data_IF_957309186010
#
_entry.id   IF_957309186010
#
_cell.length_a   1.000
_cell.length_b   1.000
_cell.length_c   1.000
_cell.angle_alpha   90.00
_cell.angle_beta   90.00
_cell.angle_gamma   90.00
#
_symmetry.space_group_name_H-M   'P 1'
#
loop_
_entity.id
_entity.type
_entity.pdbx_description
1 polymer ?
#
# COMPACT_ATOMS: atom_id res chain seq x y z
N UNK A 1 -46.27 28.77 31.99
CA UNK A 1 -46.04 28.05 30.82
C UNK A 1 -45.31 29.10 30.08
N UNK A 2 -44.52 27.99 29.18
CA UNK A 2 -43.85 27.02 29.03
C UNK A 2 -42.18 27.04 28.85
N UNK A 3 -41.41 25.55 29.30
CA UNK A 3 -40.02 25.94 29.53
C UNK A 3 -39.02 25.88 27.73
N UNK A 4 -38.00 26.83 28.21
CA UNK A 4 -37.47 26.80 26.63
C UNK A 4 -36.65 25.69 26.33
N UNK A 5 -36.40 25.43 25.30
CA UNK A 5 -35.62 24.29 24.44
C UNK A 5 -34.60 24.10 24.86
N UNK A 6 -33.78 23.08 25.12
CA UNK A 6 -32.39 22.57 25.28
C UNK A 6 -31.65 22.69 23.99
N UNK A 7 -30.83 23.95 23.68
CA UNK A 7 -30.08 24.00 22.87
C UNK A 7 -29.07 23.13 23.30
N UNK A 8 -29.01 22.08 21.64
CA UNK A 8 -27.37 21.41 21.84
C UNK A 8 -26.90 22.31 21.50
N UNK A 9 -25.80 22.33 21.77
CA UNK A 9 -24.61 23.07 21.75
C UNK A 9 -23.45 22.29 21.18
N UNK A 10 -23.46 23.04 20.51
CA UNK A 10 -22.19 22.99 19.23
C UNK A 10 -20.84 21.90 19.84
N UNK A 11 -20.88 20.88 19.49
CA UNK A 11 -19.81 19.95 19.87
C UNK A 11 -18.24 20.54 19.46
N UNK A 12 -17.53 20.99 20.91
CA UNK A 12 -16.55 21.69 20.56
C UNK A 12 -15.22 20.87 20.13
N UNK A 13 -15.11 20.83 18.69
CA UNK A 13 -13.64 19.69 18.30
C UNK A 13 -12.91 20.48 18.72
N UNK A 14 -11.95 20.52 19.74
CA UNK A 14 -10.75 20.63 20.66
C UNK A 14 -9.67 20.17 19.23
N UNK A 15 -9.56 21.88 18.79
CA UNK A 15 -8.00 22.14 18.17
C UNK A 15 -6.62 20.89 18.53
N UNK A 16 -6.57 20.25 17.77
CA UNK A 16 -5.46 19.04 17.82
C UNK A 16 -4.09 20.05 18.85
N UNK A 17 -3.67 19.33 19.70
CA UNK A 17 -2.61 20.06 20.39
C UNK A 17 -1.64 19.63 19.40
N UNK A 18 -0.47 20.76 19.77
CA UNK A 18 0.83 20.48 18.68
C UNK A 18 1.68 19.38 18.83
N UNK A 19 1.31 18.75 19.76
CA UNK A 19 1.96 17.07 19.95
C UNK A 19 1.29 16.45 19.16
N UNK A 20 -0.12 16.34 19.36
CA UNK A 20 -0.54 15.19 18.09
C UNK A 20 -0.53 15.03 16.68
N UNK A 21 -0.35 17.08 16.52
CA UNK A 21 0.19 16.97 15.48
C UNK A 21 0.93 16.92 14.57
N UNK A 22 2.26 16.90 15.91
CA UNK A 22 3.72 16.50 15.61
C UNK A 22 3.65 14.93 15.36
N UNK A 23 3.12 14.28 16.45
CA UNK A 23 2.84 13.02 16.42
C UNK A 23 2.23 12.48 15.15
N UNK A 24 1.31 12.87 14.15
CA UNK A 24 0.24 12.67 13.17
C UNK A 24 1.16 12.90 11.96
N UNK A 25 2.17 13.94 12.16
CA UNK A 25 3.18 14.31 11.21
C UNK A 25 4.06 13.37 10.81
N UNK A 26 4.69 13.29 12.24
CA UNK A 26 5.96 11.92 12.16
C UNK A 26 5.18 10.58 12.10
N UNK A 27 4.06 9.96 12.05
CA UNK A 27 3.79 8.99 11.58
C UNK A 27 3.77 9.19 10.01
N UNK A 28 3.29 10.25 9.20
CA UNK A 28 2.60 10.61 8.23
C UNK A 28 4.30 10.36 7.37
N UNK A 29 5.61 11.32 8.17
CA UNK A 29 7.07 11.17 7.51
C UNK A 29 7.50 9.96 7.44
N UNK A 30 6.97 9.32 8.42
CA UNK A 30 8.10 7.78 8.59
C UNK A 30 7.25 6.71 7.52
N UNK A 31 5.70 6.98 7.73
CA UNK A 31 5.34 6.14 6.20
C UNK A 31 5.75 6.94 4.44
N UNK A 32 5.54 7.98 4.33
CA UNK A 32 6.49 8.73 3.59
C UNK A 32 7.96 8.24 2.96
N UNK A 33 8.77 8.48 4.41
CA UNK A 33 10.08 7.70 5.04
C UNK A 33 10.28 6.08 4.49
N UNK A 34 8.95 5.39 4.86
CA UNK A 34 9.63 3.96 4.70
C UNK A 34 9.98 3.89 3.20
N UNK A 35 10.77 2.91 2.90
CA UNK A 35 11.49 3.02 1.89
C UNK A 35 10.94 2.51 0.51
N UNK A 36 10.58 4.26 -0.26
CA UNK A 36 10.14 3.52 -1.51
C UNK A 36 10.95 2.23 -2.34
N UNK A 37 11.76 1.32 -2.02
CA UNK A 37 12.83 0.84 -2.09
C UNK A 37 13.59 0.75 -2.64
N UNK A 38 14.57 1.74 -2.41
CA UNK A 38 15.63 1.85 -3.04
C UNK A 38 17.28 1.15 -3.12
N UNK A 39 17.16 -0.01 -1.91
CA UNK A 39 17.30 -1.25 -2.29
C UNK A 39 16.49 -1.25 -3.70
N UNK A 40 18.29 -1.30 -4.79
CA UNK A 40 17.47 -1.85 -5.71
C UNK A 40 16.86 -3.44 -5.76
N UNK A 41 15.58 -3.99 -5.60
CA UNK A 41 15.55 -5.07 -5.24
C UNK A 41 15.87 -6.16 -6.53
N UNK A 42 16.74 -6.99 -6.45
CA UNK A 42 17.32 -7.70 -7.54
C UNK A 42 16.27 -8.15 -8.29
N UNK A 43 16.21 -7.94 -9.33
CA UNK A 43 14.99 -9.10 -10.01
C UNK A 43 15.19 -10.15 -10.08
N UNK A 44 16.05 -11.11 -10.04
CA UNK A 44 16.01 -12.39 -10.06
C UNK A 44 15.70 -12.96 -8.14
N UNK A 45 15.47 -11.87 -7.44
CA UNK A 45 15.07 -12.16 -6.11
C UNK A 45 13.25 -11.88 -6.47
N UNK A 46 12.96 -11.25 -6.51
CA UNK A 46 11.88 -10.40 -7.06
C UNK A 46 11.19 -11.67 -7.39
N UNK A 47 11.52 -12.31 -8.87
CA UNK A 47 10.91 -13.36 -9.36
C UNK A 47 10.77 -14.24 -8.41
N UNK A 48 11.31 -14.93 -7.30
CA UNK A 48 11.89 -15.87 -7.13
C UNK A 48 10.59 -15.70 -5.73
N UNK A 49 10.58 -14.70 -5.18
CA UNK A 49 9.50 -14.13 -4.32
C UNK A 49 7.79 -14.39 -5.34
N UNK A 50 7.68 -13.68 -6.03
CA UNK A 50 6.79 -13.95 -6.74
C UNK A 50 6.14 -15.26 -7.19
N UNK A 51 6.93 -16.03 -7.58
CA UNK A 51 6.93 -17.48 -8.37
C UNK A 51 6.76 -18.25 -7.19
N UNK A 52 7.50 -18.19 -6.17
CA UNK A 52 6.80 -18.43 -4.67
C UNK A 52 5.74 -18.26 -4.23
N UNK A 53 5.30 -16.83 -4.16
CA UNK A 53 3.72 -16.16 -3.75
C UNK A 53 2.57 -17.32 -5.14
N UNK A 54 3.31 -16.91 -6.37
CA UNK A 54 2.02 -17.57 -7.03
C UNK A 54 2.05 -19.08 -6.78
N UNK A 55 3.04 -20.27 -6.65
CA UNK A 55 2.92 -21.33 -6.46
C UNK A 55 2.15 -21.69 -5.27
N UNK A 56 2.17 -21.19 -3.69
CA UNK A 56 1.46 -21.04 -2.50
C UNK A 56 -0.12 -20.53 -2.75
N UNK A 57 0.03 -19.74 -3.68
CA UNK A 57 -1.61 -19.08 -3.44
C UNK A 57 -1.36 -18.05 -3.16
N UNK A 58 -0.42 -17.21 -2.68
CA UNK A 58 -0.36 -16.17 -0.92
C UNK A 58 -0.38 -14.74 -2.28
N UNK A 59 -1.26 -13.63 -1.31
CA UNK A 59 -1.42 -12.73 -1.83
C UNK A 59 0.26 -11.94 -1.18
N UNK A 60 0.51 -10.74 -2.33
CA UNK A 60 1.74 -10.00 -1.88
C UNK A 60 1.43 -9.06 -1.74
N UNK A 61 1.84 -7.67 -0.97
CA UNK A 61 1.94 -6.09 -1.65
C UNK A 61 3.01 -5.93 -1.87
N UNK A 62 2.71 -5.35 -2.99
CA UNK A 62 4.37 -5.26 -4.13
C UNK A 62 4.20 -3.22 -4.38
N UNK A 63 5.35 -2.70 -4.02
CA UNK A 63 5.94 -1.54 -4.53
C UNK A 63 5.68 -2.09 -6.37
N UNK A 64 5.08 -0.98 -6.83
CA UNK A 64 5.01 -0.71 -8.14
C UNK A 64 4.86 1.00 -8.39
N UNK A 65 5.94 1.34 -9.85
CA UNK A 65 5.87 2.28 -10.25
C UNK A 65 5.28 2.25 -11.81
N UNK A 66 4.72 3.45 -11.66
CA UNK A 66 3.94 3.50 -12.94
C UNK A 66 4.49 4.20 -14.30
N UNK A 67 3.78 4.10 -15.42
CA UNK A 67 4.67 4.42 -16.34
C UNK A 67 4.99 6.18 -16.49
N UNK A 68 4.15 6.80 -15.57
CA UNK A 68 4.43 7.79 -15.51
C UNK A 68 5.20 8.08 -13.76
N UNK A 69 6.00 7.52 -13.60
CA UNK A 69 7.02 7.29 -12.67
C UNK A 69 6.50 7.60 -11.45
N UNK A 70 5.03 7.58 -10.90
CA UNK A 70 4.67 7.29 -9.71
C UNK A 70 4.43 5.81 -8.97
N UNK A 71 5.05 6.30 -8.24
CA UNK A 71 5.15 4.76 -6.96
C UNK A 71 4.11 4.63 -6.05
N UNK A 72 3.67 3.70 -6.53
CA UNK A 72 2.11 3.13 -5.65
C UNK A 72 2.65 1.40 -4.61
N UNK A 73 1.50 1.50 -3.85
CA UNK A 73 1.69 -0.19 -3.10
C UNK A 73 0.20 -0.66 -3.63
N UNK A 74 0.74 -1.71 -4.22
CA UNK A 74 -0.81 -2.78 -4.42
C UNK A 74 -0.71 -4.37 -3.86
N UNK A 75 -1.85 -4.36 -3.46
CA UNK A 75 -1.70 -5.76 -3.39
C UNK A 75 -2.63 -6.79 -4.42
N UNK A 76 -1.64 -7.56 -4.69
CA UNK A 76 -2.17 -8.52 -5.78
C UNK A 76 -1.95 -10.19 -5.36
N UNK A 77 -3.11 -10.73 -6.01
CA UNK A 77 -2.32 -12.50 -5.82
C UNK A 77 -2.15 -12.32 -7.13
N UNK A 78 -0.97 -13.12 -6.93
CA UNK A 78 0.18 -14.26 -8.00
C UNK A 78 -0.29 -15.09 -8.98
N UNK A 79 -0.99 -15.24 -10.32
CA UNK A 79 -0.81 -16.09 -10.82
C UNK A 79 0.01 -16.70 -11.49
N UNK A 80 0.98 -15.89 -12.19
CA UNK A 80 2.25 -16.74 -12.79
C UNK A 80 3.56 -15.67 -13.08
N UNK A 81 4.66 -16.27 -13.76
CA UNK A 81 5.73 -14.80 -14.13
C UNK A 81 6.42 -16.04 -14.56
N UNK A 82 6.25 -14.55 -16.12
CA UNK A 82 6.84 -14.97 -17.34
C UNK A 82 7.83 -14.43 -18.21
N UNK A 83 8.76 -14.29 -18.71
CA UNK A 83 9.12 -13.44 -19.37
C UNK A 83 9.26 -11.93 -19.02
N UNK A 84 9.54 -11.55 -17.44
CA UNK A 84 9.83 -10.23 -16.88
C UNK A 84 8.43 -10.04 -16.91
N UNK A 85 7.65 -10.19 -16.89
CA UNK A 85 6.46 -9.97 -16.43
C UNK A 85 5.58 -10.87 -15.11
N UNK A 86 4.53 -10.15 -14.29
CA UNK A 86 4.07 -10.97 -13.66
C UNK A 86 2.29 -10.46 -13.92
N UNK A 87 1.68 -12.12 -13.91
CA UNK A 87 0.23 -11.95 -14.03
C UNK A 87 -0.15 -12.16 -13.12
N UNK A 88 -1.24 -11.34 -12.33
CA UNK A 88 -1.86 -11.18 -11.03
C UNK A 88 -3.18 -10.29 -11.12
N UNK A 89 -4.05 -11.47 -10.09
CA UNK A 89 -5.13 -10.41 -10.08
C UNK A 89 -4.96 -9.53 -8.72
N UNK A 90 -6.00 -8.02 -9.26
CA UNK A 90 -5.58 -6.79 -8.65
C UNK A 90 -7.04 -6.80 -8.22
N UNK A 91 -7.13 -7.17 -6.67
CA UNK A 91 -8.47 -6.81 -5.86
C UNK A 91 -8.99 -5.41 -5.32
N UNK A 92 -8.32 -4.47 -6.10
CA UNK A 92 -8.10 -3.21 -5.94
C UNK A 92 -9.30 -2.64 -7.04
N UNK A 93 -9.33 -3.40 -8.59
CA UNK A 93 -9.40 -3.08 -9.95
C UNK A 93 -10.38 -3.99 -9.86
N UNK A 94 -10.50 -5.11 -9.44
CA UNK A 94 -11.63 -6.42 -9.30
C UNK A 94 -11.19 -6.81 -11.09
N UNK A 95 -9.54 -7.03 -11.54
CA UNK A 95 -9.04 -7.92 -12.95
C UNK A 95 -8.03 -7.90 -12.32
N UNK A 96 -7.98 -9.13 -13.65
CA UNK A 96 -6.21 -9.62 -13.98
C UNK A 96 -5.40 -8.78 -14.82
N UNK A 97 -4.04 -8.31 -14.01
CA UNK A 97 -3.38 -7.44 -14.81
C UNK A 97 -2.02 -7.88 -15.29
N UNK A 98 -1.13 -7.27 -15.74
CA UNK A 98 0.29 -7.45 -16.08
C UNK A 98 0.83 -6.14 -15.67
N UNK A 99 2.02 -6.73 -14.31
CA UNK A 99 3.13 -6.16 -14.19
C UNK A 99 4.14 -6.57 -14.40
N UNK A 100 4.96 -4.85 -14.97
CA UNK A 100 6.12 -5.58 -15.41
C UNK A 100 7.43 -5.30 -14.20
N UNK A 101 8.07 -6.65 -14.32
CA UNK A 101 8.81 -7.06 -13.21
C UNK A 101 10.34 -5.73 -12.81
N UNK A 102 10.66 -5.20 -13.53
CA UNK A 102 11.77 -3.91 -13.59
C UNK A 102 11.15 -2.54 -12.96
N UNK A 103 9.65 -2.66 -12.88
CA UNK A 103 8.92 -1.73 -11.96
C UNK A 103 8.76 -1.92 -10.67
N UNK A 104 8.51 -3.32 -10.48
CA UNK A 104 8.70 -3.14 -9.14
C UNK A 104 9.56 -3.42 -8.04
N UNK A 105 9.42 -2.59 -6.89
CA UNK A 105 10.55 -2.03 -6.34
C UNK A 105 10.58 -2.49 -4.79
N UNK A 106 9.24 -3.50 -4.48
CA UNK A 106 9.42 -4.12 -3.37
C UNK A 106 8.38 -5.90 -3.38
N UNK A 107 8.41 -6.94 -2.62
CA UNK A 107 7.92 -7.36 -2.53
C UNK A 107 7.73 -8.06 -1.17
N UNK A 108 6.56 -7.92 -0.41
CA UNK A 108 5.88 -8.52 0.75
C UNK A 108 4.85 -8.98 1.04
N UNK A 109 4.93 -10.40 1.98
CA UNK A 109 3.60 -10.98 1.99
C UNK A 109 2.69 -10.36 2.54
N UNK A 110 1.04 -10.58 2.05
CA UNK A 110 0.24 -9.89 2.37
C UNK A 110 -0.47 -9.83 3.50
N UNK A 111 0.43 -11.25 4.34
CA UNK A 111 -0.14 -11.56 5.70
C UNK A 111 1.20 -10.97 6.95
N UNK A 112 1.75 -10.79 6.28
CA UNK A 112 3.24 -10.23 7.64
C UNK A 112 2.96 -8.99 8.11
N UNK A 113 1.57 -8.22 8.27
CA UNK A 113 1.02 -7.08 8.89
C UNK A 113 1.08 -7.22 10.13
#
# INVERSE_FOLDING_TARGET
MPAPGRRRGYRHNPVPTDQTLAAIVAVLRKVASAPSSGLRLDPAVAISELQQAAHHQESVVIGYVDPAGVATQRVVAPINVRGGQLTAYDPASGRVREFAIHRVTSVVSAESG
#
